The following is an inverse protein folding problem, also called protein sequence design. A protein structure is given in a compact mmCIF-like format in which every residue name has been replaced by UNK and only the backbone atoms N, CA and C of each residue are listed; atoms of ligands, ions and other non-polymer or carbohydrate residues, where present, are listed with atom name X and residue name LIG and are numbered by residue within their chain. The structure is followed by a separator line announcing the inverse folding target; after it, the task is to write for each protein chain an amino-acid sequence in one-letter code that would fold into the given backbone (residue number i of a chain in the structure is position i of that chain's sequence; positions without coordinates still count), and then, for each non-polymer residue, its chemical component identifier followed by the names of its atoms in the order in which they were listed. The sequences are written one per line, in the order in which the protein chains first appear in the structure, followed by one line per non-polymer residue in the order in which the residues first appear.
data_IF_127545062952
#
_entry.id   IF_127545062952
#
_cell.length_a   1.000
_cell.length_b   1.000
_cell.length_c   1.000
_cell.angle_alpha   90.00
_cell.angle_beta   90.00
_cell.angle_gamma   90.00
#
_symmetry.space_group_name_H-M   'P 1'
#
loop_
_entity.id
_entity.type
_entity.pdbx_description
1 polymer ?
#
# COMPACT_ATOMS: atom_id res chain seq x y z
N UNK A 1 15.31 20.81 -16.01
CA UNK A 1 13.46 21.09 -15.87
C UNK A 1 13.35 21.33 -14.73
N UNK A 2 12.45 22.52 -14.16
CA UNK A 2 11.33 23.39 -13.16
C UNK A 2 11.02 21.82 -12.61
N UNK A 3 10.86 21.65 -11.54
CA UNK A 3 10.29 20.15 -10.91
C UNK A 3 8.62 20.87 -10.83
N UNK A 4 7.77 20.87 -11.86
CA UNK A 4 6.38 21.25 -11.67
C UNK A 4 5.77 20.69 -10.75
N UNK A 5 6.10 19.26 -9.81
CA UNK A 5 5.03 18.47 -8.96
C UNK A 5 6.90 17.98 -7.98
N UNK A 6 5.96 17.44 -6.54
CA UNK A 6 7.01 17.16 -5.52
C UNK A 6 6.15 16.17 -4.66
N UNK A 7 6.45 14.92 -4.77
CA UNK A 7 5.58 14.13 -3.76
C UNK A 7 5.71 14.66 -2.24
N UNK A 8 4.83 14.33 -1.74
CA UNK A 8 5.08 14.64 -0.18
C UNK A 8 5.54 13.80 0.43
N UNK A 9 6.40 14.05 1.36
CA UNK A 9 7.40 12.52 2.08
C UNK A 9 6.88 12.69 3.53
N UNK A 10 5.68 12.84 3.34
CA UNK A 10 4.65 12.78 4.63
C UNK A 10 4.03 12.14 4.83
N UNK A 11 4.57 10.66 5.83
CA UNK A 11 3.70 9.60 6.67
C UNK A 11 2.77 10.09 7.50
N UNK A 12 1.34 9.40 7.36
CA UNK A 12 0.32 9.81 8.84
C UNK A 12 0.55 8.18 9.54
N UNK A 13 1.00 7.83 10.27
CA UNK A 13 0.95 6.75 11.22
C UNK A 13 -0.61 6.80 12.10
N UNK A 14 -0.93 5.36 12.19
CA UNK A 14 -1.93 4.60 12.99
C UNK A 14 -2.37 3.45 13.43
N UNK A 15 -2.61 3.79 14.94
CA UNK A 15 -2.53 2.17 15.73
C UNK A 15 -3.96 1.53 16.09
N UNK A 16 -4.01 0.84 15.27
CA UNK A 16 -5.35 0.42 15.75
C UNK A 16 -5.73 -1.01 17.18
N UNK A 17 -6.14 -0.27 18.47
CA UNK A 17 -5.80 -1.40 19.72
C UNK A 17 -7.36 -1.22 20.26
N UNK A 18 -7.68 -2.09 19.51
CA UNK A 18 -9.14 -2.62 20.62
C UNK A 18 -8.94 -2.98 22.07
N UNK A 19 -9.93 -2.39 22.84
CA UNK A 19 -9.77 -3.10 24.04
C UNK A 19 -10.56 -4.65 23.66
N UNK A 20 -9.58 -5.58 23.68
CA UNK A 20 -9.69 -7.46 23.38
C UNK A 20 -10.06 -7.98 24.70
N UNK A 21 -11.41 -8.11 24.34
CA UNK A 21 -12.40 -9.62 25.41
C UNK A 21 -11.91 -10.75 24.96
N UNK A 22 -11.25 -11.29 25.34
CA UNK A 22 -11.10 -12.78 25.36
C UNK A 22 -12.05 -13.80 26.04
N UNK A 23 -13.00 -13.29 26.66
CA UNK A 23 -13.76 -14.18 27.42
C UNK A 23 -15.52 -14.16 26.70
N UNK A 24 -15.89 -13.21 26.03
CA UNK A 24 -16.91 -13.00 25.37
C UNK A 24 -16.01 -13.66 23.76
N UNK A 25 -16.31 -14.47 23.37
CA UNK A 25 -16.04 -14.91 22.17
C UNK A 25 -16.79 -15.52 20.87
N UNK A 26 -16.70 -14.60 19.81
CA UNK A 26 -17.36 -14.83 18.72
C UNK A 26 -17.44 -16.10 17.94
N UNK A 27 -18.56 -17.14 17.87
CA UNK A 27 -18.45 -18.59 17.44
C UNK A 27 -18.31 -18.47 15.46
N UNK A 28 -17.74 -19.90 15.81
CA UNK A 28 -17.00 -20.11 14.15
C UNK A 28 -18.37 -20.04 12.94
N UNK A 29 -17.85 -19.31 12.10
CA UNK A 29 -18.45 -19.04 10.73
C UNK A 29 -17.79 -19.17 9.44
N UNK A 30 -18.64 -19.68 8.57
CA UNK A 30 -18.13 -19.49 7.38
C UNK A 30 -17.54 -17.70 6.70
N UNK A 31 -17.21 -17.26 7.19
CA UNK A 31 -17.07 -15.44 6.95
C UNK A 31 -15.73 -15.20 7.33
N UNK A 32 -15.19 -14.75 6.44
CA UNK A 32 -13.94 -13.15 6.37
C UNK A 32 -14.13 -12.48 7.69
N UNK A 33 -13.88 -12.00 8.84
CA UNK A 33 -14.03 -11.67 10.09
C UNK A 33 -12.55 -10.62 10.16
N UNK A 34 -12.93 -9.20 10.10
CA UNK A 34 -11.53 -8.51 10.59
C UNK A 34 -12.05 -6.92 10.86
N UNK A 35 -10.75 -5.85 9.66
CA UNK A 35 -10.76 -4.57 9.83
C UNK A 35 -10.87 -4.02 8.69
N UNK A 36 -11.62 -3.11 8.37
CA UNK A 36 -11.26 -2.61 7.58
C UNK A 36 -10.94 -1.11 7.56
N UNK A 37 -9.57 -0.29 6.83
CA UNK A 37 -9.34 0.79 6.78
C UNK A 37 -9.54 1.35 5.50
N UNK A 38 -10.07 2.45 5.23
CA UNK A 38 -10.68 3.17 4.42
C UNK A 38 -10.12 4.32 4.59
N UNK A 39 -9.35 5.39 3.97
CA UNK A 39 -9.04 6.44 3.98
C UNK A 39 -9.78 7.37 2.75
N UNK A 40 -10.88 7.06 1.83
CA UNK A 40 -11.28 7.60 1.15
C UNK A 40 -12.62 7.45 1.52
N UNK A 41 -13.02 7.50 2.89
CA UNK A 41 -14.43 7.71 3.46
C UNK A 41 -15.33 8.72 3.62
N UNK A 42 -14.79 9.95 2.63
CA UNK A 42 -15.82 11.07 2.52
C UNK A 42 -17.01 11.00 1.30
N UNK A 43 -18.07 11.49 2.24
CA UNK A 43 -19.17 11.59 1.43
C UNK A 43 -19.39 12.77 0.69
N UNK A 44 -18.01 14.00 0.79
CA UNK A 44 -18.45 15.23 -0.28
C UNK A 44 -16.92 14.92 -1.13
N UNK A 45 -16.05 14.44 -1.23
CA UNK A 45 -15.03 14.44 -2.01
C UNK A 45 -14.58 13.02 -2.20
N UNK A 46 -15.07 12.00 -2.64
CA UNK A 46 -14.47 10.79 -3.20
C UNK A 46 -14.04 11.14 -4.73
N UNK A 47 -12.61 11.58 -3.99
CA UNK A 47 -11.29 11.86 -4.89
C UNK A 47 -10.52 10.51 -5.12
N UNK A 48 -10.42 9.69 -6.27
CA UNK A 48 -9.28 8.97 -6.21
C UNK A 48 -8.23 9.26 -6.00
N UNK A 49 -6.83 9.53 -5.03
CA UNK A 49 -5.59 9.96 -4.82
C UNK A 49 -4.67 9.01 -5.70
N UNK A 50 -4.04 9.44 -6.63
CA UNK A 50 -3.47 8.22 -7.35
C UNK A 50 -1.97 7.94 -6.64
N UNK A 51 -1.86 8.55 -6.06
CA UNK A 51 -0.06 8.35 -4.63
C UNK A 51 -0.73 7.58 -3.96
N UNK A 52 -1.88 7.64 -3.19
CA UNK A 52 -2.07 7.06 -1.64
C UNK A 52 -1.76 5.77 -1.78
N UNK A 53 -1.14 5.43 -0.41
CA UNK A 53 -0.90 3.71 -0.47
C UNK A 53 -1.25 3.70 1.03
N UNK A 54 -1.54 2.60 1.59
CA UNK A 54 -1.80 1.91 2.91
C UNK A 54 -0.97 0.76 3.15
N UNK A 55 0.56 1.29 3.98
CA UNK A 55 2.12 0.67 4.40
C UNK A 55 1.04 0.03 6.05
N UNK A 56 1.52 -1.56 5.67
CA UNK A 56 1.29 -1.87 7.05
C UNK A 56 2.30 -2.92 7.63
N UNK A 57 3.07 -1.97 9.05
CA UNK A 57 3.85 -2.97 9.15
C UNK A 57 3.97 -3.83 10.22
N UNK A 58 3.13 -4.22 11.62
CA UNK A 58 2.56 -5.26 12.28
C UNK A 58 1.27 -5.89 12.53
N UNK A 59 0.95 -6.87 12.59
CA UNK A 59 -0.80 -6.95 12.51
C UNK A 59 -0.78 -8.07 13.83
N UNK A 60 -1.38 -7.38 14.98
CA UNK A 60 -1.32 -8.55 16.10
C UNK A 60 -2.75 -9.31 16.44
N UNK A 61 -2.67 -10.45 16.26
CA UNK A 61 -4.21 -10.95 16.51
C UNK A 61 -4.38 -11.83 18.08
N UNK A 62 -5.04 -11.52 18.50
CA UNK A 62 -5.45 -12.29 20.01
C UNK A 62 -6.72 -13.26 19.45
N UNK A 63 -6.09 -14.36 20.08
CA UNK A 63 -7.05 -15.75 19.96
C UNK A 63 -7.94 -16.21 21.23
N UNK A 64 -8.74 -16.71 21.81
CA UNK A 64 -9.22 -16.89 22.92
C UNK A 64 -8.75 -18.07 22.92
N UNK A 65 -8.32 -19.31 22.11
CA UNK A 65 -7.94 -20.89 22.27
C UNK A 65 -6.87 -21.16 21.42
N UNK A 66 -6.16 -22.09 21.48
CA UNK A 66 -4.63 -22.70 20.67
C UNK A 66 -5.60 -22.84 19.21
N UNK A 67 -5.06 -22.86 18.22
CA UNK A 67 -5.38 -23.13 16.28
C UNK A 67 -4.50 -23.65 15.70
N UNK A 68 -4.26 -24.95 14.85
CA UNK A 68 -3.53 -24.83 14.06
C UNK A 68 -2.96 -24.75 13.14
N UNK A 69 -4.37 -23.71 12.76
CA UNK A 69 -3.70 -22.97 11.50
C UNK A 69 -4.50 -21.67 11.70
N UNK A 70 -4.12 -20.53 11.24
CA UNK A 70 -4.96 -19.39 11.07
C UNK A 70 -4.54 -18.76 10.23
N UNK A 71 -5.20 -18.57 9.13
CA UNK A 71 -5.23 -17.85 7.65
C UNK A 71 -5.60 -16.25 7.71
N UNK A 72 -4.81 -15.41 7.75
CA UNK A 72 -4.69 -13.71 7.53
C UNK A 72 -4.92 -13.33 6.19
N UNK A 73 -6.02 -12.94 5.39
CA UNK A 73 -6.01 -12.06 4.55
C UNK A 73 -6.09 -10.74 4.09
N UNK A 74 -5.70 -10.24 2.93
CA UNK A 74 -5.67 -8.46 2.95
C UNK A 74 -6.28 -8.80 1.33
N UNK A 75 -7.83 -7.56 1.81
CA UNK A 75 -8.28 -7.57 0.43
C UNK A 75 -8.10 -6.17 0.07
N UNK A 76 -8.10 -6.19 -1.44
CA UNK A 76 -8.64 -4.49 -1.94
C UNK A 76 -10.31 -4.12 -1.98
N UNK A 77 -10.82 -3.08 -2.16
CA UNK A 77 -11.86 -2.88 -2.51
C UNK A 77 -12.51 -3.50 -3.75
N UNK A 78 -12.30 -3.99 -4.56
CA UNK A 78 -12.94 -4.94 -5.73
C UNK A 78 -12.70 -6.29 -5.42
N UNK A 79 -12.44 -7.22 -3.64
CA UNK A 79 -12.08 -8.02 -3.12
C UNK A 79 -11.40 -8.88 -3.48
N UNK A 80 -10.73 -8.49 -4.38
CA UNK A 80 -9.13 -8.84 -5.03
C UNK A 80 -8.04 -9.42 -3.72
N UNK A 81 -7.26 -10.64 -3.04
CA UNK A 81 -6.85 -11.10 -2.63
C UNK A 81 -5.99 -10.64 -2.97
N UNK A 82 -4.56 -9.50 -2.26
CA UNK A 82 -3.64 -8.67 -2.06
C UNK A 82 -2.40 -9.47 -1.55
N UNK A 83 -2.69 -10.44 -0.36
CA UNK A 83 -1.89 -11.40 0.43
C UNK A 83 -2.45 -12.12 1.41
N UNK A 84 -1.73 -12.64 2.05
CA UNK A 84 -2.00 -14.13 3.21
C UNK A 84 -1.35 -14.90 3.50
N UNK A 85 -1.03 -14.72 4.83
CA UNK A 85 -0.18 -15.04 5.66
C UNK A 85 -1.16 -16.15 7.00
N UNK A 86 0.30 -16.95 6.63
CA UNK A 86 -0.46 -18.29 7.27
C UNK A 86 0.42 -18.14 8.84
N UNK A 87 -0.36 -18.24 10.12
CA UNK A 87 0.08 -18.36 11.52
C UNK A 87 0.02 -20.37 11.29
N UNK A 88 1.35 -20.93 11.30
CA UNK A 88 0.93 -22.36 11.90
C UNK A 88 1.04 -22.25 13.53
N UNK A 89 0.25 -23.38 14.21
CA UNK A 89 0.39 -23.79 15.62
C UNK A 89 0.29 -22.28 16.43
N UNK A 90 -1.05 -21.47 15.94
CA UNK A 90 -1.65 -20.25 16.86
C UNK A 90 -1.68 -20.73 18.76
N UNK A 91 -0.94 -19.57 19.22
CA UNK A 91 -1.05 -19.51 20.49
C UNK A 91 -2.48 -18.87 21.16
N UNK A 92 -3.25 -19.78 21.79
CA UNK A 92 -3.95 -18.79 22.82
C UNK A 92 -2.77 -17.66 23.23
N UNK A 93 -3.71 -16.33 22.84
CA UNK A 93 -3.45 -15.14 23.31
C UNK A 93 -2.56 -14.19 22.00
N UNK A 94 -1.24 -13.49 22.36
CA UNK A 94 -1.15 -12.50 21.02
C UNK A 94 -0.08 -13.44 20.39
N UNK A 95 -0.72 -13.47 19.41
CA UNK A 95 0.02 -13.47 17.75
C UNK A 95 0.76 -12.60 17.19
N UNK A 96 1.53 -12.29 16.79
CA UNK A 96 1.88 -11.44 15.88
C UNK A 96 2.57 -11.29 14.72
N UNK A 97 1.87 -11.09 13.63
CA UNK A 97 2.76 -11.27 12.07
C UNK A 97 3.26 -9.66 11.67
N UNK A 98 4.83 -10.10 11.47
CA UNK A 98 5.53 -9.06 10.51
C UNK A 98 4.74 -8.49 9.24
N UNK A 99 4.52 -7.71 8.78
CA UNK A 99 4.03 -7.80 7.04
C UNK A 99 5.09 -6.68 6.25
N UNK A 100 5.41 -5.58 6.93
CA UNK A 100 6.16 -4.65 6.53
C UNK A 100 6.03 -4.16 4.79
N UNK A 101 4.62 -4.31 4.63
CA UNK A 101 4.35 -3.90 2.89
C UNK A 101 3.86 -2.77 2.95
N UNK A 102 3.99 -2.27 1.85
CA UNK A 102 2.65 -1.39 0.78
C UNK A 102 1.51 -1.86 -0.08
N UNK A 103 0.69 -0.89 0.46
CA UNK A 103 -0.24 -1.84 -0.77
C UNK A 103 -1.12 -0.43 -1.15
N UNK A 104 -0.79 -0.71 -2.76
CA UNK A 104 -1.32 0.49 -3.52
C UNK A 104 -3.21 0.53 -3.85
N UNK A 105 -3.67 1.11 -2.68
CA UNK A 105 -5.28 0.73 -2.12
C UNK A 105 -5.81 1.76 -1.01
N UNK A 106 -6.55 2.36 -1.74
CA UNK A 106 -7.26 3.30 -0.73
C UNK A 106 -8.35 2.62 0.69
N UNK A 107 -8.62 1.61 0.14
CA UNK A 107 -9.40 0.88 0.85
C UNK A 107 -8.94 -0.71 1.00
N UNK A 108 -8.79 -1.03 2.41
CA UNK A 108 -7.69 -2.41 2.64
C UNK A 108 -9.27 -3.02 3.78
N UNK A 109 -9.34 -4.60 3.51
CA UNK A 109 -9.89 -5.25 4.35
C UNK A 109 -8.82 -6.26 5.27
N UNK A 110 -8.49 -6.34 6.07
CA UNK A 110 -7.75 -6.99 6.73
C UNK A 110 -8.54 -8.52 7.59
N UNK A 111 -8.67 -9.20 6.91
CA UNK A 111 -9.42 -10.36 7.26
C UNK A 111 -8.98 -11.52 7.90
N UNK A 112 -9.90 -12.24 8.45
CA UNK A 112 -9.15 -13.62 9.27
C UNK A 112 -10.42 -14.38 8.73
N UNK A 113 -10.54 -15.78 8.43
CA UNK A 113 -11.39 -16.94 7.85
C UNK A 113 -11.38 -17.40 9.22
N UNK A 114 -13.06 -17.31 9.40
CA UNK A 114 -13.80 -17.65 10.73
C UNK A 114 -14.00 -18.94 10.94
N UNK A 115 -14.30 -19.59 9.71
CA UNK A 115 -14.75 -20.87 9.61
C UNK A 115 -14.89 -21.77 10.67
N UNK A 116 -13.48 -22.03 11.21
CA UNK A 116 -13.35 -23.27 12.30
C UNK A 116 -12.74 -22.69 13.71
N UNK A 117 -12.33 -21.43 13.38
CA UNK A 117 -12.19 -20.28 14.75
C UNK A 117 -13.24 -19.67 15.21
N UNK A 118 -13.07 -19.96 16.64
CA UNK A 118 -13.95 -18.55 17.19
C UNK A 118 -12.67 -17.31 17.74
N UNK A 119 -13.28 -16.25 17.42
CA UNK A 119 -12.48 -15.19 17.68
C UNK A 119 -12.93 -14.93 19.13
N UNK A 120 -11.78 -13.67 19.41
CA UNK A 120 -12.17 -12.83 20.18
C UNK A 120 -13.09 -11.65 20.32
N UNK A 121 -13.14 -10.99 20.99
CA UNK A 121 -14.20 -10.01 20.11
C UNK A 121 -13.69 -8.94 21.01
N UNK A 122 -13.48 -7.23 20.38
CA UNK A 122 -13.19 -5.89 20.57
C UNK A 122 -13.37 -5.09 20.27
N UNK A 123 -14.07 -4.02 21.00
CA UNK A 123 -13.93 -2.71 20.24
C UNK A 123 -13.51 -1.57 20.60
N UNK A 124 -13.64 -0.92 19.69
CA UNK A 124 -13.07 0.71 20.19
C UNK A 124 -14.02 1.57 20.70
N UNK A 125 -13.87 2.65 21.74
CA UNK A 125 -14.71 3.69 22.32
C UNK A 125 -14.96 4.12 20.15
N UNK A 126 -16.17 4.76 20.18
CA UNK A 126 -16.00 5.79 19.21
C UNK A 126 -15.46 6.42 18.98
N UNK A 127 -14.62 7.39 20.40
CA UNK A 127 -14.19 8.58 20.04
C UNK A 127 -12.79 7.93 19.44
N UNK A 128 -12.21 7.00 18.78
CA UNK A 128 -11.40 6.75 18.40
C UNK A 128 -11.29 5.91 17.40
N UNK A 129 -12.63 5.62 16.75
CA UNK A 129 -13.06 5.30 15.45
C UNK A 129 -13.09 6.53 14.45
N UNK A 130 -13.09 7.50 14.75
CA UNK A 130 -12.61 8.83 13.94
C UNK A 130 -10.96 9.22 14.11
N UNK A 131 -10.43 8.40 14.76
CA UNK A 131 -8.83 8.42 14.89
C UNK A 131 -7.85 8.25 14.14
N UNK A 132 -8.10 8.12 12.95
CA UNK A 132 -7.58 8.11 11.55
C UNK A 132 -7.67 9.87 10.65
N UNK A 133 -8.39 10.70 11.68
CA UNK A 133 -8.81 12.29 10.96
C UNK A 133 -7.58 12.33 10.93
N UNK A 134 -6.51 12.61 12.28
CA UNK A 134 -5.20 12.89 12.38
C UNK A 134 -4.11 12.50 11.22
N UNK A 135 -4.10 11.36 10.86
CA UNK A 135 -3.30 10.28 10.38
C UNK A 135 -3.26 10.91 8.79
N UNK A 136 -4.34 10.89 8.21
CA UNK A 136 -4.59 11.36 6.81
C UNK A 136 -4.63 12.93 6.59
N UNK A 137 -4.93 13.92 7.70
CA UNK A 137 -5.45 15.07 7.34
C UNK A 137 -3.77 15.59 7.29
N UNK A 138 -2.89 15.32 8.28
CA UNK A 138 -1.48 15.25 7.99
C UNK A 138 -0.69 15.17 6.44
N UNK A 139 -1.71 14.08 5.79
CA UNK A 139 -1.12 13.87 4.21
C UNK A 139 -2.04 14.67 3.49
N UNK A 140 -3.42 14.93 4.14
CA UNK A 140 -3.52 15.33 3.10
C UNK A 140 -4.51 17.21 3.20
N UNK A 141 -3.86 17.54 3.97
CA UNK A 141 -4.44 19.06 4.74
C UNK A 141 -6.27 18.27 5.32
N UNK A 142 -6.81 19.66 5.59
CA UNK A 142 -7.70 20.18 5.77
C UNK A 142 -9.36 19.59 4.94
N UNK A 143 -10.26 19.19 5.60
CA UNK A 143 -11.46 17.87 5.26
C UNK A 143 -11.37 16.98 5.26
N UNK A 144 -9.89 16.52 5.53
CA UNK A 144 -9.91 14.70 5.30
C UNK A 144 -10.71 13.55 5.69
N UNK A 145 -11.14 12.56 5.57
CA UNK A 145 -11.77 11.78 6.30
C UNK A 145 -11.41 10.65 5.93
N UNK A 146 -10.91 9.53 7.03
CA UNK A 146 -11.02 8.12 6.95
C UNK A 146 -11.33 7.59 8.26
N UNK A 147 -11.86 6.40 8.08
CA UNK A 147 -12.81 5.47 8.86
C UNK A 147 -12.37 4.10 9.20
N UNK A 148 -11.90 3.66 9.82
CA UNK A 148 -11.44 2.69 10.47
C UNK A 148 -12.66 2.20 11.04
N UNK A 149 -13.21 0.58 10.74
CA UNK A 149 -14.57 -0.15 11.45
C UNK A 149 -13.98 -1.82 11.21
N UNK A 150 -14.48 -2.38 12.54
CA UNK A 150 -14.90 -3.84 12.35
C UNK A 150 -15.93 -4.36 11.42
N UNK A 151 -15.52 -5.22 10.47
CA UNK A 151 -16.08 -5.82 9.30
C UNK A 151 -16.60 -7.64 9.64
N UNK A 152 -17.84 -7.96 8.91
CA UNK A 152 -17.39 -9.41 8.43
C UNK A 152 -17.96 -8.66 6.93
N UNK A 153 -17.38 -10.58 5.96
CA UNK A 153 -17.58 -10.68 4.62
C UNK A 153 -18.18 -12.07 4.30
N UNK A 154 -18.52 -12.64 3.71
CA UNK A 154 -19.00 -13.94 3.06
C UNK A 154 -17.70 -14.51 2.79
N UNK A 155 -17.59 -15.32 2.69
CA UNK A 155 -16.00 -16.50 2.09
C UNK A 155 -16.08 -15.66 0.22
N UNK A 156 -17.05 -16.61 -0.33
CA UNK A 156 -17.36 -16.64 -1.59
C UNK A 156 -17.37 -14.99 -2.33
N UNK A 157 -17.81 -13.91 -1.46
CA UNK A 157 -18.01 -12.77 -1.86
C UNK A 157 -17.33 -11.69 -1.21
N UNK A 158 -15.87 -11.79 -1.27
CA UNK A 158 -15.29 -10.89 -0.24
C UNK A 158 -15.28 -9.28 -0.14
N UNK A 159 -15.70 -8.82 -1.19
CA UNK A 159 -16.12 -7.63 -1.81
C UNK A 159 -17.29 -6.65 -1.17
N UNK A 160 -18.46 -8.05 -0.60
CA UNK A 160 -19.67 -7.53 -0.15
C UNK A 160 -19.07 -7.62 1.82
N UNK A 161 -19.05 -5.78 1.89
CA UNK A 161 -18.14 -5.56 3.55
C UNK A 161 -20.07 -5.67 4.00
N UNK A 162 -20.14 -6.29 5.27
CA UNK A 162 -20.92 -5.39 6.02
C UNK A 162 -20.34 -4.80 7.32
N UNK A 163 -20.78 -3.79 7.69
CA UNK A 163 -20.12 -2.82 8.87
C UNK A 163 -20.36 -3.49 10.16
N UNK A 164 -19.30 -3.61 11.19
CA UNK A 164 -20.01 -3.52 12.37
C UNK A 164 -18.81 -2.86 13.58
N UNK A 165 -19.41 -3.26 14.95
CA UNK A 165 -18.58 -2.86 15.85
C UNK A 165 -16.98 -3.80 16.48
N UNK A 166 -16.87 -4.38 15.93
CA UNK A 166 -16.14 -5.72 16.43
C UNK A 166 -14.92 -5.74 15.96
N UNK A 167 -13.87 -6.06 16.49
CA UNK A 167 -12.69 -6.17 15.37
C UNK A 167 -11.70 -7.29 15.40
N UNK A 168 -12.64 -8.17 16.17
CA UNK A 168 -11.96 -9.82 16.12
C UNK A 168 -10.68 -10.22 16.75
N UNK A 169 -10.25 -9.49 17.63
CA UNK A 169 -9.12 -9.29 18.23
C UNK A 169 -8.14 -8.90 17.49
N UNK A 170 -7.88 -8.38 16.71
CA UNK A 170 -6.77 -7.57 15.23
C UNK A 170 -6.59 -6.36 16.29
N UNK A 171 -5.42 -6.16 15.91
CA UNK A 171 -4.38 -5.15 16.15
C UNK A 171 -3.63 -4.70 15.46
N UNK A 172 -3.62 -3.46 14.36
CA UNK A 172 -2.58 -3.24 13.57
C UNK A 172 -2.02 -2.35 13.11
N UNK A 173 -0.84 -1.92 12.83
CA UNK A 173 0.00 -1.22 12.83
C UNK A 173 0.11 -0.36 11.52
N UNK A 174 -0.71 0.41 11.22
CA UNK A 174 -0.61 0.88 9.61
C UNK A 174 0.35 2.49 9.44
N UNK A 175 0.48 2.77 8.25
CA UNK A 175 1.18 4.21 7.65
C UNK A 175 0.44 4.50 6.50
N UNK A 176 0.01 6.13 6.45
CA UNK A 176 -0.16 6.26 5.32
C UNK A 176 0.19 7.24 4.31
N UNK A 177 0.83 6.93 3.25
CA UNK A 177 2.35 7.19 2.86
C UNK A 177 1.85 7.47 1.47
N UNK A 178 2.27 8.40 0.45
CA UNK A 178 2.44 8.77 -0.97
C UNK A 178 3.70 8.12 -1.63
N UNK A 179 3.60 7.87 -2.73
CA UNK A 179 4.21 6.60 -3.64
C UNK A 179 3.86 6.71 -4.78
N UNK A 180 4.54 6.58 -5.96
CA UNK A 180 4.81 6.44 -6.80
C UNK A 180 4.16 5.11 -7.46
N UNK A 181 4.70 4.12 -7.04
CA UNK A 181 4.73 2.59 -7.08
C UNK A 181 2.71 2.91 -7.28
N UNK A 182 1.97 3.53 -6.83
CA UNK A 182 0.58 2.94 -7.18
C UNK A 182 0.26 4.00 -8.17
N UNK A 183 0.89 4.95 -8.37
CA UNK A 183 0.88 5.79 -10.29
C UNK A 183 1.29 4.91 -11.06
N UNK A 184 2.58 4.44 -10.97
CA UNK A 184 3.13 3.26 -12.41
C UNK A 184 2.03 1.86 -12.36
N UNK A 185 2.16 1.46 -11.04
CA UNK A 185 0.61 0.15 -11.22
C UNK A 185 -0.41 0.55 -12.19
N UNK A 186 -0.89 1.79 -11.73
CA UNK A 186 -2.08 2.13 -12.52
C UNK A 186 -2.10 2.60 -14.00
N UNK A 187 -0.95 2.59 -14.70
CA UNK A 187 -0.57 3.00 -15.41
C UNK A 187 0.29 2.25 -16.48
N UNK A 188 0.45 0.48 -15.91
CA UNK A 188 1.51 -0.24 -16.45
C UNK A 188 1.55 -0.09 -17.91
N UNK A 189 0.29 -0.01 -18.82
CA UNK A 189 0.70 0.25 -20.15
C UNK A 189 1.36 1.20 -20.87
N UNK A 190 1.12 2.79 -19.92
CA UNK A 190 2.12 3.43 -20.53
C UNK A 190 3.59 3.19 -20.07
N UNK A 191 3.85 2.39 -19.39
CA UNK A 191 5.51 2.26 -19.05
C UNK A 191 5.80 1.26 -19.38
N UNK A 192 5.39 0.39 -20.49
CA UNK A 192 6.04 -1.18 -20.92
C UNK A 192 7.07 -0.36 -22.04
N UNK A 193 6.70 0.90 -22.65
CA UNK A 193 8.18 1.00 -23.61
C UNK A 193 9.47 1.45 -23.11
N UNK A 194 9.13 2.60 -22.00
CA UNK A 194 9.88 2.58 -21.07
C UNK A 194 10.45 1.64 -19.86
N UNK A 195 10.09 0.46 -19.94
CA UNK A 195 10.63 -0.71 -19.53
C UNK A 195 11.58 -1.48 -20.03
N UNK A 196 11.00 -1.30 -21.81
CA UNK A 196 11.82 -2.18 -22.70
C UNK A 196 13.04 -1.64 -22.59
N UNK A 197 13.04 0.01 -23.05
CA UNK A 197 14.49 0.77 -23.41
C UNK A 197 15.12 0.67 -22.06
N UNK A 198 15.01 0.70 -21.04
CA UNK A 198 16.00 0.59 -19.76
C UNK A 198 16.49 -1.00 -19.25
N UNK A 199 15.32 -1.96 -19.99
CA UNK A 199 16.05 -3.25 -20.03
C UNK A 199 16.99 -3.42 -21.23
N UNK A 200 16.95 -2.97 -22.32
CA UNK A 200 17.76 -2.43 -23.47
C UNK A 200 18.83 -2.27 -23.15
N UNK A 201 18.85 -0.84 -22.18
CA UNK A 201 20.22 -0.34 -21.78
C UNK A 201 21.11 -1.43 -20.27
N UNK A 202 20.42 -1.91 -19.76
CA UNK A 202 20.75 -2.88 -18.95
C UNK A 202 21.37 -4.12 -19.34
N UNK A 203 20.89 -4.50 -20.21
CA UNK A 203 21.33 -5.61 -20.54
C UNK A 203 22.94 -5.01 -21.74
N UNK A 204 22.71 -4.02 -22.03
CA UNK A 204 23.80 -3.37 -22.95
C UNK A 204 24.92 -3.40 -21.53
N UNK A 205 24.91 -2.43 -20.11
CA UNK A 205 25.51 -2.49 -18.99
C UNK A 205 26.00 -3.84 -18.90
N UNK A 206 25.50 -4.69 -18.91
CA UNK A 206 25.71 -6.42 -18.42
C UNK A 206 26.68 -7.11 -19.84
N UNK A 207 26.46 -6.66 -21.17
CA UNK A 207 27.17 -6.88 -22.29
C UNK A 207 28.78 -6.49 -21.92
N UNK A 208 28.52 -4.93 -21.61
CA UNK A 208 30.20 -4.25 -21.56
C UNK A 208 30.66 -4.86 -20.42
N UNK A 209 30.47 -5.15 -19.29
CA UNK A 209 30.89 -5.11 -18.04
C UNK A 209 31.07 -6.97 -17.25
N UNK A 210 29.94 -7.70 -18.14
CA UNK A 210 29.83 -8.84 -17.25
C UNK A 210 31.10 -9.58 -17.72
N UNK A 211 31.74 -10.45 -17.11
CA UNK A 211 33.26 -11.36 -17.71
C UNK A 211 32.40 -12.76 -18.13
N UNK A 212 30.90 -12.88 -18.17
CA UNK A 212 30.30 -14.16 -18.38
C UNK A 212 30.42 -14.03 -19.78
N UNK A 213 29.39 -12.93 -20.07
CA UNK A 213 29.14 -12.77 -21.81
C UNK A 213 30.27 -12.60 -22.45
N UNK A 214 31.30 -11.53 -21.81
CA UNK A 214 32.94 -11.23 -22.32
C UNK A 214 33.19 -12.57 -22.88
N UNK A 215 33.21 -13.61 -22.10
CA UNK A 215 34.25 -14.79 -22.61
C UNK A 215 34.03 -15.40 -23.82
N UNK A 216 32.80 -15.19 -24.05
CA UNK A 216 31.80 -15.72 -25.50
C UNK A 216 32.10 -14.89 -26.59
N UNK A 217 31.86 -13.83 -26.26
CA UNK A 217 31.97 -12.20 -27.40
C UNK A 217 33.17 -11.42 -27.05
N UNK A 218 33.69 -11.87 -28.31
CA UNK A 218 34.99 -10.74 -28.64
C UNK A 218 34.37 -9.87 -29.28
N UNK A 219 32.76 -9.36 -29.63
CA UNK A 219 32.18 -8.69 -29.92
C UNK A 219 32.25 -7.17 -29.32
N UNK A 220 32.97 -6.15 -30.23
CA UNK A 220 32.47 -4.70 -30.34
C UNK A 220 31.91 -4.26 -29.34
N UNK A 221 33.11 -3.91 -28.13
CA UNK A 221 32.47 -2.83 -27.44
C UNK A 221 32.30 -1.52 -27.64
N UNK A 222 32.43 -1.16 -28.85
CA UNK A 222 31.84 0.35 -29.35
C UNK A 222 30.46 -0.01 -30.15
N UNK A 223 30.14 -0.64 -30.19
CA UNK A 223 28.87 -1.42 -31.06
C UNK A 223 28.31 -1.28 -29.60
N UNK A 224 28.44 -2.06 -28.56
CA UNK A 224 27.36 -1.70 -27.14
C UNK A 224 27.69 -0.05 -26.75
N UNK A 225 28.63 0.12 -27.15
CA UNK A 225 28.50 1.77 -26.29
C UNK A 225 27.49 2.47 -27.04
N UNK A 226 26.97 2.38 -28.10
CA UNK A 226 26.27 3.17 -29.29
C UNK A 226 24.99 2.56 -29.28
N UNK A 227 24.78 1.13 -28.71
CA UNK A 227 23.12 0.88 -28.44
C UNK A 227 23.16 1.22 -26.98
N UNK A 228 23.95 1.36 -26.06
CA UNK A 228 23.48 1.74 -24.86
C UNK A 228 23.10 3.20 -25.23
N UNK A 229 24.05 4.02 -25.33
CA UNK A 229 23.69 5.27 -26.13
C UNK A 229 21.96 5.89 -26.29
N UNK A 230 22.18 5.15 -27.63
CA UNK A 230 20.91 5.16 -28.50
C UNK A 230 19.68 4.53 -27.06
N UNK A 231 19.66 3.60 -26.24
CA UNK A 231 18.48 3.02 -25.75
C UNK A 231 18.44 4.12 -24.63
N UNK A 232 19.23 4.59 -24.27
CA UNK A 232 19.81 5.54 -22.91
C UNK A 232 18.59 6.47 -23.58
N UNK A 233 19.06 7.20 -25.05
CA UNK A 233 18.37 8.09 -24.89
C UNK A 233 16.89 8.27 -25.86
N UNK A 234 16.24 6.72 -26.23
CA UNK A 234 15.18 6.61 -26.07
C UNK A 234 14.54 6.62 -25.15
N UNK A 235 15.41 5.64 -23.69
CA UNK A 235 14.57 5.69 -22.75
C UNK A 235 14.10 7.17 -21.80
N UNK A 236 14.96 7.85 -22.28
CA UNK A 236 14.36 9.16 -21.68
C UNK A 236 13.50 9.91 -22.04
N UNK A 237 13.56 9.73 -23.60
CA UNK A 237 12.28 10.52 -24.45
C UNK A 237 11.25 9.41 -23.92
N UNK A 238 11.29 8.39 -24.00
CA UNK A 238 9.73 7.54 -23.97
C UNK A 238 9.11 7.85 -22.50
N UNK A 239 10.34 8.14 -21.23
CA UNK A 239 9.75 8.32 -19.68
C UNK A 239 9.03 9.76 -20.03
N UNK A 240 9.73 10.89 -20.53
CA UNK A 240 9.26 12.41 -20.90
C UNK A 240 7.81 12.09 -21.66
N UNK A 241 7.88 11.66 -22.65
CA UNK A 241 6.06 11.43 -23.38
C UNK A 241 5.09 10.76 -22.55
N UNK A 242 5.54 9.78 -21.72
CA UNK A 242 4.83 8.87 -20.74
C UNK A 242 4.32 9.82 -19.66
N UNK A 243 5.57 10.71 -18.94
CA UNK A 243 4.98 11.38 -17.60
C UNK A 243 4.26 12.41 -17.86
N UNK A 244 4.15 12.93 -19.61
CA UNK A 244 3.25 14.28 -19.83
C UNK A 244 1.83 13.88 -20.49
N UNK A 245 1.90 12.03 -21.22
CA UNK A 245 0.77 11.69 -20.72
C UNK A 245 -0.27 11.29 -19.44
N UNK A 246 0.64 10.95 -18.35
CA UNK A 246 -0.35 10.71 -17.37
C UNK A 246 -0.97 12.28 -16.91
N UNK A 247 -2.21 12.16 -16.97
CA UNK A 247 -2.95 13.48 -16.52
C UNK A 247 -3.09 12.98 -14.63
N UNK A 248 -2.31 13.61 -13.52
CA UNK A 248 -2.36 13.73 -12.38
C UNK A 248 -3.75 14.49 -12.13
N UNK A 249 -4.49 14.14 -11.25
CA UNK A 249 -5.19 14.83 -10.88
C UNK A 249 -5.02 15.96 -9.82
N UNK A 250 -4.93 17.24 -10.43
CA UNK A 250 -4.20 18.60 -9.48
C UNK A 250 -4.56 18.72 -8.05
N UNK A 251 -5.72 17.96 -7.54
CA UNK A 251 -6.09 18.11 -6.06
C UNK A 251 -5.74 16.95 -5.34
N UNK A 252 -4.80 16.27 -5.77
CA UNK A 252 -4.05 14.68 -5.40
C UNK A 252 -3.09 15.57 -4.21
N UNK A 253 -3.56 14.87 -3.21
CA UNK A 253 -3.44 15.26 -1.75
C UNK A 253 -1.79 15.05 -1.26
N UNK A 254 -1.36 14.53 -2.39
CA UNK A 254 0.03 13.37 -2.09
C UNK A 254 1.12 14.80 -2.68
N UNK A 255 0.32 15.77 -3.89
CA UNK A 255 1.51 16.33 -4.45
C UNK A 255 1.51 17.94 -4.11
N UNK A 256 2.37 18.46 -3.85
CA UNK A 256 2.85 19.97 -3.89
C UNK A 256 3.01 20.39 -5.40
N UNK A 257 2.17 21.27 -5.27
CA UNK A 257 2.32 22.29 -6.41
C UNK A 257 3.19 23.47 -6.15
N UNK A 258 4.14 24.09 -6.20
CA UNK A 258 4.89 25.04 -5.74
C UNK A 258 5.86 24.52 -4.68
N UNK A 259 7.21 24.02 -4.64
CA UNK A 259 8.07 24.07 -3.63
C UNK A 259 8.25 25.54 -3.39
N UNK A 260 8.03 26.42 -1.69
CA UNK A 260 8.66 27.39 -1.81
C UNK A 260 9.77 27.09 -1.58
N UNK A 261 10.20 28.22 -2.69
CA UNK A 261 11.48 28.33 -2.74
C UNK A 261 12.64 29.47 -1.76
N UNK A 262 13.22 28.37 -0.91
CA UNK A 262 14.00 29.16 0.20
C UNK A 262 15.30 30.39 -0.66
N UNK A 263 14.82 31.59 -0.36
CA UNK A 263 16.08 32.48 -0.30
C UNK A 263 16.87 32.19 0.73
N UNK A 264 18.14 31.68 0.26
CA UNK A 264 18.99 32.26 1.08
C UNK A 264 19.89 33.01 0.90
N UNK A 265 19.67 34.47 1.82
CA UNK A 265 20.21 35.28 1.80
C UNK A 265 21.82 35.66 2.57
N UNK A 266 22.80 35.11 1.35
CA UNK A 266 24.64 35.30 2.09
C UNK A 266 24.27 36.64 2.20
N UNK A 267 24.45 37.51 3.25
CA UNK A 267 24.64 38.56 3.50
C UNK A 267 26.34 38.56 3.13
N UNK A 268 27.29 39.57 2.92
CA UNK A 268 28.67 39.64 2.73
C UNK A 268 29.29 40.01 3.91
#
# INVERSE_FOLDING_TARGET
MRKRYQLKSVSGNGYINPDIDTVNTEAASAHYKGVVIDINSSIYNKQKHSFLSIGISDIKLTLPQLAAEVKVKIFDEAGNKLDEFIIANAIAGVNTIEVAQKYPAQRLFIAIDASALPLATGSIAKDVISGCYDCICKVCGDNCQASIYGAHSLIDTPAAISKEDNFYGLQICFSVCCDYNTLICCNKQEFIDVWMFLLGCELMLERLYSPRLNRYTTIESDAANELKDYYTAEYEKALEETILGISVAQEDCCIVCDPKIRYRENLP
#
